data_IF_864541839776
#
_entry.id   IF_864541839776
#
_cell.length_a   1.000
_cell.length_b   1.000
_cell.length_c   1.000
_cell.angle_alpha   90.00
_cell.angle_beta   90.00
_cell.angle_gamma   90.00
#
_symmetry.space_group_name_H-M   'P 1'
#
loop_
_entity.id
_entity.type
_entity.pdbx_description
1 polymer ?
#
# COMPACT_ATOMS: atom_id res chain seq x y z
N UNK A 1 21.32 -49.91 -27.39
CA UNK A 1 20.74 -48.21 -27.31
C UNK A 1 19.58 -48.22 -27.50
N UNK A 2 19.04 -47.48 -26.42
CA UNK A 2 17.70 -46.81 -26.68
C UNK A 2 17.43 -46.05 -27.77
N UNK A 3 16.44 -46.42 -28.54
CA UNK A 3 16.05 -45.63 -29.92
C UNK A 3 16.00 -44.16 -29.85
N UNK A 4 16.53 -43.10 -30.26
CA UNK A 4 16.28 -41.58 -30.35
C UNK A 4 14.71 -41.32 -30.49
N UNK A 5 14.17 -41.73 -31.10
CA UNK A 5 12.43 -41.66 -30.97
C UNK A 5 11.78 -42.58 -29.87
N UNK A 6 12.24 -43.48 -29.07
CA UNK A 6 11.34 -43.89 -27.75
C UNK A 6 11.74 -42.60 -27.06
N UNK A 7 13.61 -41.97 -26.52
CA UNK A 7 13.71 -40.63 -25.69
C UNK A 7 12.44 -39.59 -26.05
N UNK A 8 12.64 -39.46 -27.29
CA UNK A 8 11.75 -38.07 -27.51
C UNK A 8 10.15 -38.56 -26.76
N UNK A 9 9.47 -39.66 -27.54
CA UNK A 9 7.97 -40.05 -27.29
C UNK A 9 8.13 -39.86 -25.19
N UNK A 10 9.14 -40.91 -24.62
CA UNK A 10 8.76 -40.58 -23.52
C UNK A 10 9.03 -39.41 -22.91
N UNK A 11 9.97 -38.89 -22.88
CA UNK A 11 10.28 -37.19 -22.48
C UNK A 11 9.05 -36.33 -22.76
N UNK A 12 8.27 -36.76 -24.10
CA UNK A 12 7.51 -35.88 -24.27
C UNK A 12 5.88 -36.17 -23.37
N UNK A 13 5.89 -37.54 -23.38
CA UNK A 13 4.85 -37.82 -22.70
C UNK A 13 4.77 -37.54 -20.60
N UNK A 14 5.99 -37.43 -20.31
CA UNK A 14 6.08 -37.15 -19.22
C UNK A 14 5.87 -36.02 -18.64
N UNK A 15 6.58 -34.87 -19.97
CA UNK A 15 6.51 -33.49 -19.99
C UNK A 15 4.93 -32.99 -19.66
N UNK A 16 4.26 -33.72 -20.85
CA UNK A 16 2.33 -33.76 -21.03
C UNK A 16 2.01 -34.18 -19.15
N UNK A 17 2.17 -34.94 -18.88
CA UNK A 17 1.82 -35.49 -17.42
C UNK A 17 1.92 -34.86 -16.17
N UNK A 18 3.44 -34.11 -16.42
CA UNK A 18 3.88 -33.22 -15.32
C UNK A 18 3.05 -32.02 -15.62
N UNK A 19 2.52 -31.26 -16.83
CA UNK A 19 2.35 -30.02 -17.25
C UNK A 19 1.14 -30.43 -16.97
N UNK A 20 -0.41 -31.62 -16.93
CA UNK A 20 -1.47 -31.50 -16.67
C UNK A 20 -1.54 -31.57 -15.54
N UNK A 21 -0.68 -32.17 -14.60
CA UNK A 21 -0.75 -32.27 -13.30
C UNK A 21 0.10 -30.65 -12.62
N UNK A 22 1.02 -30.34 -12.80
CA UNK A 22 0.85 -29.06 -12.29
C UNK A 22 -0.27 -28.06 -12.61
N UNK A 23 -0.89 -27.78 -13.71
CA UNK A 23 -2.04 -26.69 -14.44
C UNK A 23 -3.41 -27.08 -13.38
N UNK A 24 -3.96 -28.03 -13.19
CA UNK A 24 -5.03 -28.69 -12.53
C UNK A 24 -4.15 -28.48 -11.23
N UNK A 25 -3.50 -28.66 -10.44
CA UNK A 25 -3.02 -28.12 -9.17
C UNK A 25 -3.29 -26.77 -8.66
N UNK A 26 -2.70 -25.91 -9.81
CA UNK A 26 -2.61 -24.21 -10.09
C UNK A 26 -3.59 -24.04 -10.32
N UNK A 27 -4.75 -24.58 -10.45
CA UNK A 27 -6.06 -24.21 -10.66
C UNK A 27 -6.48 -24.07 -9.41
N UNK A 28 -6.67 -25.74 -9.28
CA UNK A 28 -7.76 -26.01 -7.99
C UNK A 28 -7.17 -24.81 -6.45
N UNK A 29 -5.98 -24.69 -6.86
CA UNK A 29 -5.62 -23.82 -5.41
C UNK A 29 -5.75 -22.12 -5.80
N UNK A 30 -6.16 -21.63 -6.88
CA UNK A 30 -6.55 -20.68 -7.44
C UNK A 30 -7.55 -19.76 -6.44
N UNK A 31 -8.89 -20.03 -6.37
CA UNK A 31 -9.42 -19.45 -5.58
C UNK A 31 -9.38 -19.86 -3.92
N UNK A 32 -8.41 -20.33 -3.45
CA UNK A 32 -7.68 -20.49 -2.04
C UNK A 32 -6.36 -19.18 -1.72
N UNK A 33 -6.28 -18.89 -2.85
CA UNK A 33 -4.81 -17.96 -3.31
C UNK A 33 -5.45 -16.63 -3.32
N UNK A 34 -6.55 -16.15 -4.55
CA UNK A 34 -7.53 -15.03 -4.14
C UNK A 34 -7.67 -14.59 -2.89
N UNK A 35 -8.88 -15.61 -2.36
CA UNK A 35 -9.05 -15.25 -0.78
C UNK A 35 -8.47 -14.54 0.08
N UNK A 36 -7.17 -15.53 0.16
CA UNK A 36 -6.05 -15.08 1.20
C UNK A 36 -5.28 -13.82 0.51
N UNK A 37 -5.29 -13.48 -0.78
CA UNK A 37 -4.76 -11.85 -0.99
C UNK A 37 -5.92 -11.00 -0.50
N UNK A 38 -6.85 -11.64 -1.05
CA UNK A 38 -8.11 -10.36 -0.10
C UNK A 38 -8.43 -10.14 1.25
N UNK A 39 -7.91 -11.30 1.97
CA UNK A 39 -7.84 -10.92 3.37
C UNK A 39 -6.16 -10.54 4.09
N UNK A 40 -5.45 -10.47 3.17
CA UNK A 40 -4.23 -9.58 3.28
C UNK A 40 -3.84 -8.25 2.41
N UNK A 41 -4.91 -7.98 1.93
CA UNK A 41 -5.50 -6.64 1.52
C UNK A 41 -5.84 -5.84 2.74
N UNK A 42 -6.98 -6.47 3.43
CA UNK A 42 -7.82 -6.23 4.14
C UNK A 42 -7.21 -6.26 5.91
N UNK A 43 -6.14 -6.84 5.88
CA UNK A 43 -5.25 -6.46 7.47
C UNK A 43 -4.53 -5.54 7.14
N UNK A 44 -4.05 -5.22 5.87
CA UNK A 44 -2.93 -4.18 5.51
C UNK A 44 -3.31 -3.30 5.93
N UNK A 45 -4.52 -3.01 5.54
CA UNK A 45 -5.64 -1.87 5.59
C UNK A 45 -6.35 -1.59 7.07
N UNK A 46 -6.28 -2.36 7.51
CA UNK A 46 -6.79 -2.37 8.81
C UNK A 46 -5.52 -1.70 9.84
N UNK A 47 -4.43 -2.47 9.27
CA UNK A 47 -3.32 -2.19 10.42
C UNK A 47 -2.78 -0.50 10.26
N UNK A 48 -2.42 -0.02 8.83
CA UNK A 48 -1.85 0.93 8.62
C UNK A 48 -2.84 2.07 8.95
N UNK A 49 -4.45 2.00 9.28
CA UNK A 49 -5.32 2.50 9.66
C UNK A 49 -5.13 2.70 11.64
N UNK A 50 -4.44 1.64 11.79
CA UNK A 50 -4.64 1.43 13.45
C UNK A 50 -5.48 0.66 13.85
N UNK A 51 -5.94 -0.05 13.34
CA UNK A 51 -7.13 -1.15 13.86
C UNK A 51 -6.08 -2.39 14.21
N UNK A 52 -5.92 -2.48 15.80
CA UNK A 52 -5.36 -3.98 16.29
C UNK A 52 -5.75 -5.29 15.76
N UNK A 53 -4.99 -5.95 15.10
CA UNK A 53 -5.88 -7.23 15.10
C UNK A 53 -4.76 -8.12 15.37
N UNK A 54 -4.90 -8.73 16.27
CA UNK A 54 -4.30 -10.07 17.21
C UNK A 54 -4.28 -11.69 16.17
N UNK A 55 -3.05 -12.08 16.44
CA UNK A 55 -2.96 -13.18 16.01
C UNK A 55 -3.84 -14.13 15.81
N UNK A 56 -4.60 -14.41 16.91
CA UNK A 56 -6.01 -15.27 17.08
C UNK A 56 -7.46 -14.92 16.56
N UNK A 57 -7.11 -13.50 15.74
CA UNK A 57 -8.42 -13.43 15.14
C UNK A 57 -8.66 -14.31 13.78
N UNK A 58 -9.92 -14.38 13.67
CA UNK A 58 -9.92 -15.53 13.11
C UNK A 58 -10.27 -14.47 11.28
N UNK A 59 -10.28 -15.37 10.10
CA UNK A 59 -10.65 -14.87 8.51
C UNK A 59 -11.70 -13.96 8.75
N UNK A 60 -13.05 -14.47 9.45
CA UNK A 60 -14.57 -14.01 8.93
C UNK A 60 -14.33 -12.16 10.65
N UNK A 61 -13.34 -12.54 11.40
CA UNK A 61 -13.49 -11.33 12.09
C UNK A 61 -12.89 -10.51 12.03
N UNK A 62 -11.45 -10.31 11.04
CA UNK A 62 -10.80 -9.32 9.84
C UNK A 62 -12.09 -9.08 8.92
N UNK A 63 -12.85 -9.66 8.13
CA UNK A 63 -13.85 -9.41 7.28
C UNK A 63 -15.08 -8.20 8.18
N UNK A 64 -15.49 -8.83 8.80
CA UNK A 64 -16.22 -8.06 10.01
C UNK A 64 -15.68 -6.60 10.60
N UNK A 65 -14.80 -6.82 10.98
CA UNK A 65 -13.84 -5.80 10.93
C UNK A 65 -13.60 -4.62 10.28
N UNK A 66 -13.70 -4.93 8.97
CA UNK A 66 -13.30 -4.19 7.35
C UNK A 66 -14.78 -3.76 7.07
N UNK A 67 -15.60 -4.28 7.03
CA UNK A 67 -17.24 -4.10 6.54
C UNK A 67 -17.76 -3.33 7.83
N UNK A 68 -17.22 -3.09 9.11
CA UNK A 68 -17.82 -2.11 10.03
C UNK A 68 -17.66 -0.87 10.14
N UNK A 69 -15.94 -0.82 9.84
CA UNK A 69 -15.66 -0.12 10.09
C UNK A 69 -14.24 1.42 8.81
N UNK A 70 -14.50 0.33 7.64
CA UNK A 70 -14.05 1.14 6.80
C UNK A 70 -15.12 1.03 5.20
N UNK A 71 -15.17 2.15 4.83
CA UNK A 71 -15.93 2.60 3.59
C UNK A 71 -14.75 2.81 2.10
N UNK A 72 -15.20 2.28 1.44
CA UNK A 72 -14.72 2.32 0.15
C UNK A 72 -15.15 3.33 -0.82
N UNK A 73 -13.90 4.23 -0.72
CA UNK A 73 -14.14 5.47 -1.70
C UNK A 73 -13.69 5.74 -3.33
N UNK A 74 -14.75 5.52 -4.53
CA UNK A 74 -14.11 5.94 -5.33
C UNK A 74 -14.58 7.09 -6.16
N UNK A 75 -12.86 7.73 -6.37
CA UNK A 75 -12.68 9.51 -7.22
C UNK A 75 -11.86 9.16 -8.60
N UNK A 76 -12.72 9.77 -8.97
CA UNK A 76 -11.97 10.28 -10.07
C UNK A 76 -10.36 11.36 -10.12
N UNK A 77 -10.15 11.87 -11.51
CA UNK A 77 -8.86 12.83 -11.63
C UNK A 77 -9.11 14.33 -11.33
N UNK A 78 -10.24 14.38 -11.34
CA UNK A 78 -11.19 15.94 -10.41
C UNK A 78 -10.90 15.48 -9.32
N UNK A 79 -10.67 14.30 -8.46
CA UNK A 79 -11.07 13.97 -6.59
C UNK A 79 -12.34 14.36 -6.71
N UNK A 80 -13.10 14.03 -7.81
CA UNK A 80 -14.55 13.76 -7.32
C UNK A 80 -15.01 12.66 -7.04
N UNK A 81 -16.00 12.39 -5.95
CA UNK A 81 -16.51 11.26 -5.64
C UNK A 81 -16.89 10.69 -6.65
N UNK A 82 -16.99 9.27 -7.27
CA UNK A 82 -18.31 8.56 -8.50
C UNK A 82 -18.91 7.16 -7.95
N UNK A 83 -19.54 7.22 -8.36
CA UNK A 83 -20.51 5.86 -8.14
C UNK A 83 -19.79 4.56 -9.20
N UNK A 84 -19.56 3.18 -8.89
CA UNK A 84 -19.19 2.18 -9.23
C UNK A 84 -19.49 1.98 -10.64
N UNK A 85 -20.19 2.41 -11.10
CA UNK A 85 -21.07 2.68 -12.34
C UNK A 85 -20.59 3.48 -13.15
N UNK A 86 -20.17 4.57 -12.81
CA UNK A 86 -19.07 5.17 -14.14
C UNK A 86 -18.27 4.52 -14.83
N UNK A 87 -17.87 4.55 -16.06
CA UNK A 87 -17.14 3.85 -16.89
C UNK A 87 -16.00 5.45 -17.33
N UNK A 88 -15.20 6.11 -16.20
CA UNK A 88 -14.41 6.95 -16.41
C UNK A 88 -12.87 6.13 -16.61
N UNK A 89 -12.15 6.81 -17.53
CA UNK A 89 -11.09 5.87 -17.84
C UNK A 89 -9.96 6.01 -16.97
N UNK A 90 -9.81 6.68 -15.77
CA UNK A 90 -8.80 6.55 -14.62
C UNK A 90 -9.85 7.00 -13.12
N UNK A 91 -9.51 6.19 -12.39
CA UNK A 91 -10.38 6.19 -11.16
C UNK A 91 -9.07 6.04 -10.26
N UNK A 92 -9.57 6.26 -9.10
CA UNK A 92 -8.69 6.00 -7.77
C UNK A 92 -9.75 5.68 -6.52
N UNK A 93 -9.06 4.53 -5.89
CA UNK A 93 -9.39 3.71 -4.98
C UNK A 93 -8.86 4.86 -3.37
N UNK A 94 -9.95 5.33 -2.67
CA UNK A 94 -9.36 5.54 -1.26
C UNK A 94 -10.38 4.61 -0.13
N UNK A 95 -9.40 4.03 1.06
CA UNK A 95 -10.23 3.55 1.98
C UNK A 95 -10.32 4.48 2.94
N UNK A 96 -11.93 5.00 3.45
CA UNK A 96 -11.90 5.61 4.62
C UNK A 96 -12.51 5.01 5.97
N UNK A 97 -11.69 5.27 7.36
CA UNK A 97 -11.93 4.60 8.24
C UNK A 97 -12.93 5.58 9.40
N UNK A 98 -13.72 4.65 9.96
CA UNK A 98 -14.79 5.92 10.88
C UNK A 98 -14.87 5.18 12.24
N UNK A 99 -15.01 5.81 13.25
CA UNK A 99 -15.63 5.69 14.50
C UNK A 99 -17.64 5.82 14.23
N UNK A 100 -18.21 5.22 14.78
CA UNK A 100 -19.41 5.97 14.33
C UNK A 100 -19.92 6.92 13.12
N UNK A 101 -20.06 7.90 13.32
CA UNK A 101 -20.04 9.04 12.38
C UNK A 101 -18.76 10.23 12.22
N UNK A 102 -17.46 9.59 13.06
CA UNK A 102 -16.37 10.38 12.77
C UNK A 102 -15.43 9.87 11.88
N UNK A 103 -14.69 10.45 10.96
CA UNK A 103 -13.83 9.91 10.30
C UNK A 103 -12.60 9.81 10.82
N UNK A 104 -12.05 9.08 10.78
CA UNK A 104 -10.75 8.78 11.84
C UNK A 104 -9.15 8.32 11.32
N UNK A 105 -9.27 8.57 9.73
CA UNK A 105 -8.56 8.72 8.44
C UNK A 105 -9.09 7.55 7.56
N UNK A 106 -7.82 8.20 6.57
CA UNK A 106 -7.67 7.46 4.99
C UNK A 106 -6.52 6.43 4.61
N UNK A 107 -6.65 5.81 4.08
CA UNK A 107 -5.65 5.00 3.14
C UNK A 107 -6.19 5.39 2.12
N UNK A 108 -4.55 5.00 1.45
CA UNK A 108 -4.93 4.87 -0.32
C UNK A 108 -3.47 4.09 -0.69
N UNK A 109 -3.86 3.27 -1.70
CA UNK A 109 -2.96 1.98 -2.41
C UNK A 109 -1.52 2.87 -2.82
N UNK A 110 -0.61 2.68 -2.28
CA UNK A 110 1.01 3.19 -3.31
C UNK A 110 1.41 1.88 -3.93
N UNK A 111 2.19 2.15 -4.68
CA UNK A 111 3.14 1.08 -5.86
C UNK A 111 4.37 2.33 -6.84
N UNK A 112 5.15 1.59 -6.13
CA UNK A 112 6.62 2.22 -7.29
C UNK A 112 7.57 1.52 -7.29
N UNK A 113 8.91 1.48 -8.07
CA UNK A 113 9.75 0.96 -8.03
C UNK A 113 10.56 1.08 -6.83
N UNK A 114 11.52 -0.23 -6.43
CA UNK A 114 12.19 -0.45 -5.28
C UNK A 114 13.53 -0.69 -6.29
N UNK A 115 14.51 -1.21 -5.76
CA UNK A 115 15.56 -1.62 -6.05
C UNK A 115 15.52 -3.19 -6.86
N UNK A 116 14.71 -3.77 -6.51
CA UNK A 116 14.62 -5.17 -7.20
C UNK A 116 13.31 -5.54 -8.26
N UNK A 117 12.18 -4.50 -7.41
CA UNK A 117 10.81 -4.90 -7.76
C UNK A 117 9.86 -3.67 -7.46
N UNK A 118 8.95 -4.02 -8.34
CA UNK A 118 7.64 -2.56 -7.67
C UNK A 118 7.56 -3.21 -5.94
N UNK A 119 7.39 -2.26 -4.78
CA UNK A 119 6.86 -2.22 -4.14
C UNK A 119 5.44 -2.00 -3.72
N UNK A 120 4.43 -2.63 -3.42
CA UNK A 120 3.00 -2.35 -3.55
C UNK A 120 3.44 -2.17 -1.05
N UNK A 121 2.18 -0.94 -1.25
CA UNK A 121 1.38 -0.74 0.06
C UNK A 121 0.32 0.44 0.11
N UNK A 122 0.00 0.41 1.17
CA UNK A 122 -0.86 1.53 2.01
C UNK A 122 -0.51 2.39 2.39
N UNK A 123 -0.79 3.95 2.24
CA UNK A 123 -0.42 4.85 2.94
C UNK A 123 -1.41 5.63 3.47
N UNK A 124 -1.33 5.72 5.02
CA UNK A 124 -2.10 6.53 5.84
C UNK A 124 -2.32 7.33 5.99
N UNK A 125 -3.27 8.52 6.15
CA UNK A 125 -3.90 9.89 6.41
C UNK A 125 -4.64 10.15 7.16
N UNK A 126 -4.24 10.95 8.31
CA UNK A 126 -4.59 11.51 9.67
C UNK A 126 -6.30 12.47 8.67
N UNK A 127 -7.06 12.49 9.55
CA UNK A 127 -8.42 13.14 9.07
C UNK A 127 -7.88 14.59 8.75
N UNK A 128 -7.19 15.14 9.03
CA UNK A 128 -6.34 16.65 8.85
C UNK A 128 -6.19 16.74 7.38
N UNK A 129 -6.15 15.59 6.50
CA UNK A 129 -5.69 15.27 5.18
C UNK A 129 -3.92 15.70 4.60
N UNK A 130 -3.21 16.52 5.87
CA UNK A 130 -2.16 16.83 5.52
C UNK A 130 -0.94 16.13 6.28
N UNK A 131 -1.73 14.82 7.11
CA UNK A 131 -0.38 14.74 8.18
C UNK A 131 -0.59 12.69 7.90
N UNK A 132 0.78 12.41 8.07
CA UNK A 132 0.71 10.87 7.61
C UNK A 132 0.21 9.88 9.06
N UNK A 133 -0.34 9.29 8.82
CA UNK A 133 -1.51 8.01 10.08
C UNK A 133 -0.38 6.64 9.83
N UNK A 134 0.35 6.41 9.26
CA UNK A 134 0.98 5.13 9.01
C UNK A 134 1.34 4.62 7.31
N UNK A 135 2.45 3.94 7.28
CA UNK A 135 2.59 3.59 5.55
C UNK A 135 2.55 1.61 6.16
N UNK A 136 2.27 0.82 4.79
CA UNK A 136 2.68 -0.67 4.65
C UNK A 136 2.82 -0.97 3.76
N UNK A 137 4.07 -2.42 3.70
CA UNK A 137 3.99 -3.28 2.53
C UNK A 137 3.52 -4.43 2.63
N UNK A 138 2.73 -4.79 1.64
CA UNK A 138 2.17 -6.32 1.28
C UNK A 138 3.28 -6.87 0.70
N UNK A 139 3.59 -6.28 -0.29
CA UNK A 139 4.43 -7.06 -1.42
C UNK A 139 5.75 -6.11 -1.96
N UNK A 140 6.61 -6.85 -1.85
CA UNK A 140 7.98 -6.64 -2.62
C UNK A 140 8.85 -7.87 -2.75
N UNK A 141 10.41 -7.11 -3.67
CA UNK A 141 11.05 -8.10 -3.68
C UNK A 141 12.47 -7.67 -3.56
N UNK A 142 12.56 -6.83 -2.48
CA UNK A 142 13.44 -5.84 -1.81
C UNK A 142 14.41 -7.15 -1.01
N UNK A 143 15.88 -6.67 -0.96
CA UNK A 143 16.87 -7.91 -0.18
C UNK A 143 16.48 -7.94 1.56
N UNK A 144 16.40 -9.08 1.74
CA UNK A 144 16.25 -8.66 3.78
C UNK A 144 17.55 -8.58 4.10
N UNK A 145 17.51 -7.50 4.99
CA UNK A 145 18.23 -7.29 6.18
C UNK A 145 18.59 -5.63 5.46
N UNK A 146 18.29 -5.42 4.31
CA UNK A 146 18.59 -4.10 3.48
C UNK A 146 17.32 -3.78 2.78
N UNK A 147 16.75 -3.26 1.52
CA UNK A 147 15.42 -2.76 0.91
C UNK A 147 14.03 -3.23 2.01
N UNK A 148 14.39 -4.73 2.67
CA UNK A 148 13.09 -5.59 3.10
C UNK A 148 12.77 -4.91 4.12
N UNK A 149 13.52 -4.15 5.21
CA UNK A 149 13.35 -3.52 6.24
C UNK A 149 12.28 -2.21 6.28
N UNK A 150 12.02 -2.06 5.27
CA UNK A 150 10.59 -0.94 4.67
C UNK A 150 9.55 -2.00 6.15
N UNK A 151 9.62 -3.19 5.79
CA UNK A 151 8.43 -3.93 6.40
C UNK A 151 8.46 -4.00 7.90
N UNK A 152 9.57 -3.79 8.35
CA UNK A 152 9.71 -3.61 9.83
C UNK A 152 9.11 -2.29 10.55
N UNK A 153 8.68 -2.53 11.53
CA UNK A 153 8.15 -1.37 12.60
C UNK A 153 8.86 -0.41 12.91
N UNK A 154 10.10 -0.62 13.27
CA UNK A 154 11.18 0.58 13.25
C UNK A 154 11.10 2.11 12.00
N UNK A 155 11.07 1.26 11.16
CA UNK A 155 10.90 1.74 9.66
C UNK A 155 9.53 2.55 9.54
N UNK A 156 8.63 1.65 9.10
CA UNK A 156 7.04 2.05 9.33
C UNK A 156 6.67 3.56 10.17
N UNK A 157 7.51 3.22 11.69
CA UNK A 157 7.02 4.16 12.67
C UNK A 157 6.95 5.52 12.32
N UNK A 158 8.44 5.26 11.97
CA UNK A 158 8.64 6.71 11.52
C UNK A 158 8.26 7.83 10.48
N UNK A 159 7.48 7.08 9.61
CA UNK A 159 5.93 8.40 8.77
C UNK A 159 5.29 8.94 9.99
N UNK A 160 4.89 8.14 11.05
CA UNK A 160 3.51 8.49 11.89
C UNK A 160 3.63 9.96 12.34
N UNK A 161 2.90 11.00 11.97
CA UNK A 161 2.73 12.36 11.80
C UNK A 161 3.47 12.89 11.39
N UNK A 162 4.41 12.69 10.45
CA UNK A 162 4.79 13.41 9.47
C UNK A 162 3.93 13.89 8.50
N UNK A 163 4.39 15.27 8.16
CA UNK A 163 3.61 15.99 7.30
C UNK A 163 3.95 16.09 6.02
N UNK A 164 3.04 16.02 4.96
CA UNK A 164 3.17 16.08 3.53
C UNK A 164 2.72 16.82 2.60
N UNK A 165 2.44 17.66 3.31
CA UNK A 165 1.74 18.96 3.30
C UNK A 165 2.20 20.78 3.63
N UNK A 166 3.29 21.50 3.05
CA UNK A 166 3.57 22.57 3.51
C UNK A 166 2.79 23.54 4.37
N UNK A 167 2.78 24.14 4.61
CA UNK A 167 2.59 25.45 5.52
C UNK A 167 1.77 26.24 4.82
N UNK A 168 2.07 26.09 3.52
CA UNK A 168 1.15 27.20 2.29
C UNK A 168 0.18 26.30 1.65
N UNK A 169 -0.19 25.29 1.65
CA UNK A 169 -0.88 24.29 1.57
C UNK A 169 -0.47 23.23 -0.28
N UNK A 170 1.07 23.43 0.23
CA UNK A 170 1.43 22.61 -1.40
C UNK A 170 2.10 21.52 -0.84
N UNK A 171 1.96 20.56 -1.78
CA UNK A 171 2.35 18.65 -1.56
C UNK A 171 3.57 19.12 -1.81
N UNK A 172 4.06 18.75 -0.30
CA UNK A 172 5.49 18.55 -1.05
C UNK A 172 6.14 16.93 -0.56
N UNK A 173 5.35 16.35 -0.14
CA UNK A 173 5.46 14.62 0.44
C UNK A 173 6.67 14.40 1.61
N UNK A 174 6.91 13.03 1.09
CA UNK A 174 7.69 12.64 2.59
C UNK A 174 9.13 12.17 2.15
N UNK A 175 9.85 12.31 2.01
CA UNK A 175 11.26 11.81 1.82
C UNK A 175 11.93 11.27 2.51
N UNK A 176 12.52 9.86 2.40
CA UNK A 176 13.35 8.90 2.92
C UNK A 176 14.69 9.29 2.58
N UNK A 177 15.28 10.10 3.67
CA UNK A 177 16.59 10.75 3.20
C UNK A 177 17.91 9.40 3.68
N UNK A 178 18.97 9.29 3.40
CA UNK A 178 20.36 8.94 3.38
C UNK A 178 20.56 9.01 4.83
N UNK A 179 20.98 7.87 5.86
CA UNK A 179 20.88 8.29 7.22
C UNK A 179 19.99 8.26 7.84
N UNK A 180 19.75 9.43 8.86
CA UNK A 180 18.93 10.20 10.00
C UNK A 180 18.92 11.45 9.63
N UNK A 181 17.75 11.32 10.12
CA UNK A 181 17.00 13.09 10.16
C UNK A 181 17.54 13.48 11.52
N UNK A 182 18.55 15.05 11.09
CA UNK A 182 18.46 15.72 12.53
C UNK A 182 16.94 16.28 12.63
N UNK A 183 17.33 16.10 14.08
CA UNK A 183 16.03 17.08 14.85
C UNK A 183 16.37 18.62 14.65
N UNK A 184 17.44 19.06 14.85
CA UNK A 184 17.51 20.55 14.14
C UNK A 184 17.65 20.88 12.61
N UNK A 185 17.28 20.18 11.96
CA UNK A 185 16.74 20.42 10.41
C UNK A 185 15.37 20.57 10.45
N UNK A 186 14.44 21.92 9.90
CA UNK A 186 13.58 22.60 10.55
C UNK A 186 12.58 21.75 8.91
N UNK A 187 12.61 20.76 8.48
CA UNK A 187 12.56 20.40 7.23
C UNK A 187 11.59 18.99 7.94
N UNK A 188 12.64 18.37 8.80
CA UNK A 188 12.39 16.96 9.66
C UNK A 188 11.34 16.64 9.63
N UNK A 189 9.82 16.81 9.61
CA UNK A 189 8.77 16.72 9.96
C UNK A 189 8.28 16.71 8.46
N UNK A 190 8.90 16.60 7.65
CA UNK A 190 8.66 16.02 5.67
C UNK A 190 9.75 14.69 5.97
N UNK A 191 10.49 14.62 6.52
CA UNK A 191 11.76 13.40 6.22
C UNK A 191 11.63 12.31 7.19
N UNK A 192 11.92 11.09 6.59
CA UNK A 192 12.12 9.50 8.05
C UNK A 192 13.64 9.42 7.27
N UNK A 193 13.97 8.54 8.69
CA UNK A 193 15.13 7.85 8.59
C UNK A 193 15.47 7.11 7.24
N UNK A 194 15.99 7.14 6.60
CA UNK A 194 16.69 6.09 5.96
C UNK A 194 17.19 4.25 6.46
N UNK A 195 17.43 3.48 5.18
CA UNK A 195 17.65 2.29 5.43
C UNK A 195 19.37 2.20 5.04
N UNK A 196 19.54 1.67 5.71
CA UNK A 196 21.41 1.73 5.66
C UNK A 196 21.58 0.55 4.55
N UNK A 197 22.32 0.36 3.60
CA UNK A 197 22.41 -0.30 2.31
C UNK A 197 21.64 -0.37 1.52
N UNK A 198 20.54 0.47 1.71
CA UNK A 198 18.88 0.56 0.60
C UNK A 198 18.85 1.91 0.28
N UNK A 199 19.72 3.08 -0.25
CA UNK A 199 19.56 4.07 -0.92
C UNK A 199 18.75 4.12 -1.53
N UNK A 200 18.44 3.41 -2.62
CA UNK A 200 18.11 3.32 -3.97
C UNK A 200 16.42 2.87 -3.82
N UNK A 201 16.34 1.69 -2.77
CA UNK A 201 14.88 1.21 -2.27
C UNK A 201 14.15 3.03 -1.33
N UNK A 202 14.71 3.29 -0.84
CA UNK A 202 14.59 4.78 0.17
C UNK A 202 14.33 6.17 -1.18
N UNK A 203 14.92 5.55 -2.01
CA UNK A 203 15.16 6.96 -3.20
C UNK A 203 13.46 6.52 -3.98
N UNK A 204 13.21 5.55 -4.30
CA UNK A 204 12.36 4.51 -4.93
C UNK A 204 11.08 4.95 -4.19
N UNK A 205 10.88 4.35 -3.23
CA UNK A 205 10.22 4.82 -2.42
C UNK A 205 9.45 6.31 -2.03
N UNK A 206 10.33 7.61 -1.92
CA UNK A 206 10.01 8.93 -1.67
C UNK A 206 9.39 9.31 -3.06
N UNK A 207 10.46 8.71 -4.05
CA UNK A 207 9.39 9.12 -5.57
C UNK A 207 7.96 8.57 -5.93
N UNK A 208 7.86 7.55 -5.45
CA UNK A 208 6.46 6.92 -6.04
C UNK A 208 4.93 7.68 -4.86
N UNK A 209 5.54 7.39 -3.87
CA UNK A 209 4.95 8.19 -2.58
C UNK A 209 4.85 9.62 -3.33
N UNK A 210 5.69 10.54 -3.67
CA UNK A 210 5.21 11.27 -4.15
C UNK A 210 4.10 11.28 -5.23
N UNK A 211 4.89 10.39 -6.25
CA UNK A 211 3.71 10.35 -7.72
C UNK A 211 2.36 9.70 -7.20
N UNK A 212 2.07 9.22 -5.68
CA UNK A 212 0.92 8.54 -5.40
C UNK A 212 0.21 9.39 -5.07
N UNK A 213 0.52 9.80 -4.27
CA UNK A 213 0.55 11.49 -3.64
C UNK A 213 -0.48 12.95 -4.51
N UNK A 214 0.52 12.57 -5.53
CA UNK A 214 -0.77 13.89 -6.77
C UNK A 214 -1.49 13.55 -6.97
N UNK A 215 -1.92 11.80 -7.43
CA UNK A 215 -3.23 11.62 -7.48
C UNK A 215 -4.64 11.87 -6.93
N UNK A 216 -4.03 11.82 -5.80
CA UNK A 216 -5.41 12.01 -4.46
C UNK A 216 -5.13 13.15 -4.30
N UNK A 217 -4.22 13.95 -4.36
CA UNK A 217 -3.98 15.71 -4.13
C UNK A 217 -5.37 16.58 -4.25
N UNK A 218 -5.99 16.21 -5.57
CA UNK A 218 -7.19 17.35 -5.70
C UNK A 218 -8.77 16.84 -5.08
N UNK A 219 -8.50 15.57 -4.59
CA UNK A 219 -9.55 15.18 -3.46
C UNK A 219 -9.13 15.78 -2.32
N UNK A 220 -7.73 15.40 -1.34
CA UNK A 220 -7.38 15.64 0.09
C UNK A 220 -7.35 17.78 -0.40
N UNK A 221 -7.24 17.83 -1.01
CA UNK A 221 -6.76 19.81 -1.41
C UNK A 221 -8.57 20.22 -0.69
N UNK A 222 -9.75 19.98 -1.31
CA UNK A 222 -10.79 19.87 -1.02
C UNK A 222 -11.34 19.66 0.26
N UNK A 223 -11.19 18.83 0.61
CA UNK A 223 -10.93 18.20 1.92
C UNK A 223 -10.39 19.17 3.28
N UNK A 224 -9.35 19.46 3.07
CA UNK A 224 -8.44 20.26 3.86
C UNK A 224 -9.25 21.55 3.47
N UNK A 225 -9.98 22.47 2.86
CA UNK A 225 -10.14 23.63 2.52
C UNK A 225 -11.73 23.65 3.12
N UNK A 226 -12.20 22.16 2.99
CA UNK A 226 -14.04 22.56 3.94
C UNK A 226 -13.44 22.45 5.13
N UNK A 227 -12.53 21.79 5.59
CA UNK A 227 -12.27 21.90 7.18
C UNK A 227 -12.28 23.02 7.40
N UNK A 228 -11.33 24.03 7.00
CA UNK A 228 -10.75 25.44 7.26
C UNK A 228 -11.96 26.25 7.40
N UNK A 229 -12.90 26.36 6.69
CA UNK A 229 -14.19 27.12 6.30
C UNK A 229 -15.15 26.59 7.25
N UNK A 230 -15.11 25.56 8.07
CA UNK A 230 -16.05 25.16 9.25
C UNK A 230 -15.71 25.81 10.71
N UNK A 231 -13.74 25.79 10.79
CA UNK A 231 -13.67 26.34 12.09
C UNK A 231 -13.18 28.12 11.83
N UNK A 232 -13.54 28.70 11.20
CA UNK A 232 -13.38 30.02 11.00
C UNK A 232 -15.17 30.36 11.26
#
# INVERSE_FOLDING_TARGET
MRSDTYTIMFTMIVAVILGVGLSTTADSLRERQNLNVELDIKKNILTVLGFDHNSDMTNEDIQSMYKNNISEIIINSTGEIIDNNISELTTYKIYQSRDGNKITGYAIPIAGKGLWGTMYGYFAIEPDASTAKGITFYKHKETPGLGAEVDKDWFKNNFIGKKFIDDSGKLVSIEVIKGFVSEKDPDSKYKVDGISGATITGTGLTTFLKADLEKYEPYFSRLRNSNQSESS
#
